data_IF_133616080920
#
_entry.id   IF_133616080920
#
_cell.length_a   1.000
_cell.length_b   1.000
_cell.length_c   1.000
_cell.angle_alpha   90.00
_cell.angle_beta   90.00
_cell.angle_gamma   90.00
#
_symmetry.space_group_name_H-M   'P 1'
#
loop_
_entity.id
_entity.type
_entity.pdbx_description
1 polymer ?
#
# COMPACT_ATOMS: atom_id res chain seq x y z
N UNK A 1 3.19 -67.45 2.71
CA UNK A 1 4.08 -66.48 2.60
C UNK A 1 3.80 -65.00 1.50
N UNK A 2 2.88 -65.46 0.64
CA UNK A 2 1.88 -64.48 -0.31
C UNK A 2 1.33 -63.21 0.36
N UNK A 3 0.73 -64.03 1.67
CA UNK A 3 -0.26 -62.64 2.12
C UNK A 3 0.11 -62.09 2.75
N UNK A 4 1.37 -62.40 3.70
CA UNK A 4 2.21 -61.61 4.18
C UNK A 4 2.89 -60.44 4.20
N UNK A 5 3.65 -60.88 2.76
CA UNK A 5 4.29 -60.10 1.75
C UNK A 5 3.43 -58.74 1.30
N UNK A 6 2.46 -59.16 0.59
CA UNK A 6 0.95 -58.70 0.09
C UNK A 6 0.88 -57.61 1.10
N UNK A 7 0.56 -57.64 2.00
CA UNK A 7 0.20 -56.35 3.14
C UNK A 7 1.02 -55.95 3.46
N UNK A 8 2.47 -56.42 4.25
CA UNK A 8 3.17 -55.30 4.23
C UNK A 8 3.66 -54.51 3.31
N UNK A 9 3.59 -54.69 1.72
CA UNK A 9 3.70 -53.73 0.82
C UNK A 9 2.80 -52.99 -0.03
N UNK A 10 1.72 -53.55 1.15
CA UNK A 10 -0.02 -52.02 0.64
C UNK A 10 0.67 -51.45 2.32
N UNK A 11 1.12 -51.58 3.28
CA UNK A 11 0.86 -50.69 4.17
C UNK A 11 2.05 -49.74 3.89
N UNK A 12 3.72 -50.23 3.66
CA UNK A 12 4.41 -49.31 2.99
C UNK A 12 4.03 -48.52 2.11
N UNK A 13 3.19 -48.99 0.96
CA UNK A 13 2.84 -47.79 0.21
C UNK A 13 1.45 -46.70 0.44
N UNK A 14 0.89 -47.12 1.39
CA UNK A 14 0.05 -46.44 2.18
C UNK A 14 0.37 -45.49 2.94
N UNK A 15 2.04 -45.32 3.48
CA UNK A 15 2.74 -44.59 4.48
C UNK A 15 3.18 -43.86 3.55
N UNK A 16 4.05 -44.30 2.34
CA UNK A 16 4.30 -43.16 1.16
C UNK A 16 3.55 -42.30 0.62
N UNK A 17 2.24 -42.55 0.39
CA UNK A 17 1.32 -41.95 -0.15
C UNK A 17 0.52 -40.93 0.93
N UNK A 18 0.39 -41.34 2.18
CA UNK A 18 0.01 -40.77 3.35
C UNK A 18 1.68 -39.29 3.46
N UNK A 19 2.94 -39.51 3.21
CA UNK A 19 3.79 -38.28 3.47
C UNK A 19 4.13 -37.33 2.23
N UNK A 20 4.05 -38.24 0.58
CA UNK A 20 3.64 -37.23 -0.28
C UNK A 20 2.32 -36.45 -0.02
N UNK A 21 0.87 -36.62 0.53
CA UNK A 21 0.22 -35.81 0.47
C UNK A 21 0.36 -34.88 1.86
N UNK A 22 0.68 -34.93 2.90
CA UNK A 22 1.03 -34.03 3.67
C UNK A 22 2.19 -33.23 3.16
N UNK A 23 3.07 -33.36 2.26
CA UNK A 23 4.25 -32.33 1.63
C UNK A 23 3.14 -31.42 0.60
N UNK A 24 2.32 -32.47 -0.28
CA UNK A 24 1.24 -31.10 -0.56
C UNK A 24 0.43 -30.51 -0.02
N UNK A 25 0.21 -30.43 1.09
CA UNK A 25 -0.88 -29.88 1.50
C UNK A 25 0.17 -28.81 2.30
N UNK A 26 1.01 -28.82 2.57
CA UNK A 26 2.25 -27.89 3.17
C UNK A 26 2.41 -26.81 2.10
N UNK A 27 2.78 -27.74 0.90
CA UNK A 27 3.17 -26.63 0.23
C UNK A 27 1.95 -25.96 -0.38
N UNK A 28 1.11 -25.96 -0.64
CA UNK A 28 -0.02 -25.67 -1.46
C UNK A 28 -0.68 -24.78 -0.12
N UNK A 29 -0.47 -24.85 1.21
CA UNK A 29 -0.67 -23.16 2.18
C UNK A 29 0.64 -22.66 2.09
N UNK A 30 1.30 -22.66 1.77
CA UNK A 30 2.68 -22.17 0.98
C UNK A 30 2.65 -20.99 0.56
N UNK A 31 2.29 -22.06 -0.79
CA UNK A 31 2.06 -21.36 -2.22
C UNK A 31 0.84 -20.14 -2.14
N UNK A 32 -0.85 -20.67 -1.41
CA UNK A 32 -1.52 -19.85 -1.39
C UNK A 32 -1.22 -18.14 0.02
N UNK A 33 -0.76 -18.82 0.63
CA UNK A 33 -0.64 -17.79 1.44
C UNK A 33 0.74 -16.16 0.84
N UNK A 34 2.12 -16.80 -0.17
CA UNK A 34 2.89 -16.18 -0.64
C UNK A 34 1.78 -15.46 -1.71
N UNK A 35 1.08 -16.12 -2.15
CA UNK A 35 0.34 -15.32 -3.91
C UNK A 35 -1.00 -14.26 -3.26
N UNK A 36 -0.88 -14.45 -1.74
CA UNK A 36 -1.97 -13.49 -1.11
C UNK A 36 -1.11 -12.45 -1.00
N UNK A 37 0.24 -12.59 -0.43
CA UNK A 37 1.12 -11.61 0.29
C UNK A 37 0.94 -10.48 -1.31
N UNK A 38 1.58 -11.57 -2.45
CA UNK A 38 1.91 -10.65 -3.82
C UNK A 38 0.62 -10.19 -4.36
N UNK A 39 -0.55 -10.22 -3.96
CA UNK A 39 -1.70 -9.77 -4.24
C UNK A 39 -1.52 -8.28 -3.55
N UNK A 40 -1.52 -8.65 -2.22
CA UNK A 40 -1.36 -7.35 -1.34
C UNK A 40 -0.48 -6.26 -1.52
N UNK A 41 0.87 -7.02 -1.78
CA UNK A 41 1.56 -5.67 -2.20
C UNK A 41 1.36 -4.94 -3.83
N UNK A 42 0.75 -5.72 -4.52
CA UNK A 42 0.19 -4.79 -6.27
C UNK A 42 -0.55 -4.30 -5.95
N UNK A 43 -1.87 -4.71 -5.45
CA UNK A 43 -2.64 -3.67 -4.61
C UNK A 43 -1.96 -2.15 -3.88
N UNK A 44 -1.41 -2.34 -2.74
CA UNK A 44 -0.74 -0.95 -2.50
C UNK A 44 0.05 -0.11 -3.40
N UNK A 45 0.65 -0.92 -4.16
CA UNK A 45 1.48 -0.50 -5.69
C UNK A 45 0.15 0.46 -6.11
N UNK A 46 -1.00 -0.18 -6.73
CA UNK A 46 -1.58 0.11 -7.93
C UNK A 46 -2.92 1.43 -6.92
N UNK A 47 -3.18 1.60 -5.88
CA UNK A 47 -3.27 2.55 -4.84
C UNK A 47 -2.36 3.45 -4.29
N UNK A 48 -0.87 3.18 -4.33
CA UNK A 48 -0.13 4.52 -4.63
C UNK A 48 0.02 5.18 -5.93
N UNK A 49 -0.09 4.24 -6.85
CA UNK A 49 -0.26 5.14 -8.16
C UNK A 49 -1.55 6.27 -8.54
N UNK A 50 -2.99 5.49 -7.96
CA UNK A 50 -3.84 6.05 -8.11
C UNK A 50 -4.39 7.43 -7.30
N UNK A 51 -3.74 7.40 -5.73
CA UNK A 51 -3.84 8.44 -5.34
C UNK A 51 -2.27 9.46 -5.51
N UNK A 52 -1.76 9.20 -6.09
CA UNK A 52 -0.32 10.22 -6.56
C UNK A 52 -1.19 10.94 -7.91
N UNK A 53 -1.53 10.44 -8.71
CA UNK A 53 -2.21 11.00 -9.59
C UNK A 53 -3.81 11.55 -9.23
N UNK A 54 -4.42 11.13 -8.28
CA UNK A 54 -5.41 12.33 -7.61
C UNK A 54 -4.92 13.65 -7.30
N UNK A 55 -4.27 13.08 -6.41
CA UNK A 55 -3.09 14.03 -5.88
C UNK A 55 -2.74 15.15 -7.07
N UNK A 56 -2.10 14.89 -7.66
CA UNK A 56 -1.75 15.93 -8.73
C UNK A 56 -2.79 16.98 -9.52
N UNK A 57 -3.54 15.99 -9.77
CA UNK A 57 -5.06 16.58 -10.41
C UNK A 57 -5.37 18.01 -9.11
N UNK A 58 -6.01 17.44 -8.42
CA UNK A 58 -6.28 17.83 -6.89
C UNK A 58 -5.55 19.09 -6.48
N UNK A 59 -4.06 18.96 -6.72
CA UNK A 59 -3.11 20.36 -6.68
C UNK A 59 -3.01 21.34 -7.50
N UNK A 60 -3.54 20.75 -8.97
CA UNK A 60 -3.61 21.44 -9.80
C UNK A 60 -5.06 22.46 -9.89
N UNK A 61 -5.89 21.99 -8.98
CA UNK A 61 -6.98 22.73 -8.99
C UNK A 61 -7.13 23.79 -8.00
N UNK A 62 -5.89 23.67 -7.04
CA UNK A 62 -6.16 24.70 -5.83
C UNK A 62 -4.47 25.71 -6.50
N UNK A 63 -5.07 26.77 -6.00
CA UNK A 63 -3.74 28.13 -6.33
C UNK A 63 -3.13 28.59 -5.14
N UNK A 64 -1.90 27.51 -4.94
CA UNK A 64 -0.77 28.03 -3.12
C UNK A 64 -0.37 29.54 -3.05
N UNK A 65 -0.70 30.23 -4.52
CA UNK A 65 -0.16 31.64 -3.84
C UNK A 65 -1.74 32.41 -3.40
N UNK A 66 -2.85 32.05 -3.21
CA UNK A 66 -4.15 32.55 -2.58
C UNK A 66 -4.25 31.98 -1.38
N UNK A 67 -3.63 30.64 -0.87
CA UNK A 67 -3.92 30.72 0.43
C UNK A 67 -4.42 28.77 0.09
N UNK A 68 -4.82 28.82 -0.89
CA UNK A 68 -5.68 27.39 -0.72
C UNK A 68 -4.71 26.41 -1.02
N UNK A 69 -3.96 26.30 -0.44
CA UNK A 69 -2.87 24.87 -0.42
C UNK A 69 -3.32 23.26 -0.28
N UNK A 70 -3.33 22.25 -1.10
CA UNK A 70 -3.43 20.92 -0.44
C UNK A 70 -2.06 20.06 0.14
N UNK A 71 -1.94 20.24 1.45
CA UNK A 71 -1.38 19.67 2.07
C UNK A 71 -1.14 18.38 2.28
N UNK A 72 -2.19 17.66 2.50
CA UNK A 72 -2.28 15.83 2.55
C UNK A 72 -3.98 15.60 2.17
N UNK A 73 -3.77 14.35 1.64
CA UNK A 73 -4.96 13.58 1.76
C UNK A 73 -4.56 12.00 2.28
N UNK A 74 -6.00 12.06 3.05
CA UNK A 74 -5.73 10.62 3.86
C UNK A 74 -6.84 9.80 3.31
N UNK A 75 -6.89 8.99 3.60
CA UNK A 75 -7.87 7.78 3.14
C UNK A 75 -7.85 6.19 3.34
N UNK A 76 -8.97 5.92 4.09
CA UNK A 76 -9.17 4.34 4.22
C UNK A 76 -9.68 3.40 3.23
N UNK A 77 -9.35 2.64 3.19
CA UNK A 77 -9.73 1.78 1.84
C UNK A 77 -9.92 0.85 2.21
N UNK A 78 -11.27 0.41 3.09
CA UNK A 78 -11.66 -0.24 3.97
C UNK A 78 -12.50 -1.69 2.67
N UNK A 79 -12.83 -2.74 2.77
CA UNK A 79 -14.17 -3.61 1.62
C UNK A 79 -13.16 -4.30 1.11
N UNK A 80 -11.57 -4.11 0.92
CA UNK A 80 -10.55 -5.34 0.39
C UNK A 80 -10.34 -6.53 0.72
N UNK A 81 -11.37 -6.92 1.40
CA UNK A 81 -10.66 -8.90 1.55
C UNK A 81 -11.60 -9.55 1.28
N UNK A 82 -10.42 -10.75 0.31
CA UNK A 82 -10.94 -12.03 -0.08
C UNK A 82 -11.92 -12.40 1.06
N UNK A 83 -13.06 -12.59 1.00
CA UNK A 83 -13.58 -13.69 1.70
C UNK A 83 -14.46 -13.39 2.73
N UNK A 84 -14.59 -12.27 3.32
CA UNK A 84 -15.27 -12.16 4.77
C UNK A 84 -16.08 -10.57 4.36
N UNK A 85 -17.49 -10.20 4.73
CA UNK A 85 -18.31 -9.42 4.81
C UNK A 85 -18.24 -8.33 5.69
N UNK A 86 -18.11 -7.05 5.03
CA UNK A 86 -18.49 -5.91 5.47
C UNK A 86 -18.61 -5.33 6.91
N UNK A 87 -17.09 -5.03 7.38
CA UNK A 87 -16.93 -3.90 8.15
C UNK A 87 -15.32 -3.78 8.35
N UNK A 88 -14.77 -3.59 7.05
CA UNK A 88 -13.37 -3.59 7.01
C UNK A 88 -12.44 -2.52 8.11
N UNK A 89 -11.73 -2.95 8.70
CA UNK A 89 -11.56 -2.12 9.69
C UNK A 89 -10.24 -2.46 9.63
N UNK A 90 -9.15 -0.98 9.02
CA UNK A 90 -7.96 -0.84 8.35
C UNK A 90 -7.03 -1.43 9.41
N UNK A 91 -6.97 -1.08 10.76
CA UNK A 91 -6.66 -1.03 12.13
C UNK A 91 -6.32 -2.92 12.11
N UNK A 92 -7.15 -3.49 12.12
CA UNK A 92 -8.05 -4.90 12.26
C UNK A 92 -7.12 -5.69 11.05
N UNK A 93 -6.37 -4.93 10.31
CA UNK A 93 -5.52 -5.63 8.85
C UNK A 93 -6.45 -6.00 7.77
N UNK A 94 -7.91 -5.11 7.43
CA UNK A 94 -9.09 -5.12 6.51
C UNK A 94 -8.84 -4.26 5.94
N UNK A 95 -7.73 -3.58 5.22
CA UNK A 95 -7.60 -2.93 3.81
C UNK A 95 -6.51 -1.92 3.95
N UNK A 96 -6.55 -1.09 3.34
CA UNK A 96 -5.67 -0.14 3.27
C UNK A 96 -5.43 1.46 3.80
N UNK A 97 -4.85 2.05 4.44
CA UNK A 97 -4.43 3.15 5.19
C UNK A 97 -3.62 4.09 4.18
N UNK A 98 -3.93 5.20 3.46
CA UNK A 98 -3.53 6.13 2.72
C UNK A 98 -2.94 7.16 3.02
N UNK A 99 -2.05 7.26 3.12
CA UNK A 99 -1.49 9.30 3.53
C UNK A 99 -0.58 9.44 2.36
N UNK A 100 -1.94 10.68 1.84
CA UNK A 100 -0.51 11.72 0.19
C UNK A 100 0.33 12.89 1.64
N UNK A 101 1.06 13.11 1.20
CA UNK A 101 1.77 14.51 1.93
C UNK A 101 2.45 15.43 0.87
N UNK A 102 1.82 16.56 0.47
CA UNK A 102 2.21 16.91 -0.56
C UNK A 102 2.91 18.21 0.01
N UNK A 103 4.10 18.45 -1.07
CA UNK A 103 5.25 19.59 -0.70
C UNK A 103 5.28 20.11 -1.84
N UNK A 104 5.30 21.94 -1.29
CA UNK A 104 5.51 22.54 -2.43
C UNK A 104 6.79 23.71 -2.61
N UNK A 105 7.48 23.79 -3.88
CA UNK A 105 8.55 24.12 -4.02
C UNK A 105 8.16 25.22 -5.24
N UNK A 106 8.93 26.36 -4.85
CA UNK A 106 8.61 27.84 -5.20
C UNK A 106 8.55 29.05 -4.62
N UNK A 107 8.42 29.93 -4.69
CA UNK A 107 8.59 31.49 -4.18
C UNK A 107 7.39 32.36 -4.02
N UNK A 108 7.08 32.44 -2.85
CA UNK A 108 5.91 33.61 -2.86
C UNK A 108 4.54 32.37 -2.65
N UNK A 109 4.76 31.69 -1.57
CA UNK A 109 3.95 30.50 -1.55
C UNK A 109 3.02 31.03 -0.33
N UNK A 110 1.87 31.16 0.13
CA UNK A 110 1.10 31.39 1.22
C UNK A 110 0.51 30.24 1.72
N UNK A 111 1.28 29.04 1.32
CA UNK A 111 1.25 27.65 2.19
C UNK A 111 1.67 27.58 3.67
N UNK A 112 1.15 26.88 4.29
CA UNK A 112 1.83 26.26 5.70
C UNK A 112 3.43 26.13 5.52
N UNK A 113 4.17 26.79 6.54
CA UNK A 113 5.45 26.74 6.11
C UNK A 113 6.66 25.29 6.70
N UNK A 114 5.35 24.35 6.93
CA UNK A 114 5.92 22.52 6.86
C UNK A 114 5.59 22.02 5.51
N UNK A 115 5.47 22.76 4.95
CA UNK A 115 4.74 22.07 3.42
C UNK A 115 5.48 22.84 2.36
N UNK A 116 6.07 24.29 2.95
CA UNK A 116 7.49 24.28 1.59
C UNK A 116 8.47 24.31 1.89
N UNK A 117 9.36 23.70 0.78
CA UNK A 117 10.11 22.85 0.71
C UNK A 117 11.52 23.67 0.39
N UNK A 118 11.20 24.68 0.04
CA UNK A 118 12.18 25.67 -0.76
C UNK A 118 11.55 27.33 -1.27
N UNK A 119 11.85 28.24 -0.29
CA UNK A 119 11.23 29.90 -0.26
C UNK A 119 12.12 30.44 -0.69
N UNK A 120 13.97 30.16 -0.65
CA UNK A 120 14.57 30.74 -0.87
C UNK A 120 15.18 31.78 -2.23
N UNK A 121 14.16 32.08 -3.17
CA UNK A 121 13.85 32.37 -4.47
C UNK A 121 15.05 32.16 -5.63
N UNK A 122 16.05 30.78 -4.90
CA UNK A 122 16.54 29.92 -6.13
C UNK A 122 16.04 29.41 -7.09
N UNK A 123 14.82 29.15 -7.12
CA UNK A 123 13.46 28.18 -7.45
C UNK A 123 12.60 29.32 -7.90
N UNK A 124 12.94 30.30 -8.75
CA UNK A 124 12.20 31.33 -9.27
C UNK A 124 10.37 30.89 -10.11
N UNK A 125 9.70 30.57 -9.58
CA UNK A 125 8.47 30.54 -10.08
C UNK A 125 7.69 31.47 -10.43
N UNK A 126 8.13 32.91 -10.08
CA UNK A 126 7.38 33.99 -10.36
C UNK A 126 8.47 34.88 -11.04
N UNK A 127 8.10 35.56 -12.01
CA UNK A 127 8.91 36.28 -13.01
C UNK A 127 8.32 37.69 -13.18
N UNK A 128 8.88 38.79 -12.44
CA UNK A 128 8.01 39.87 -13.03
C UNK A 128 6.66 40.05 -13.23
N UNK A 129 5.76 39.77 -11.92
CA UNK A 129 4.20 39.02 -11.81
C UNK A 129 4.01 38.54 -12.92
N UNK A 130 4.11 37.97 -14.04
CA UNK A 130 3.96 36.35 -14.17
C UNK A 130 4.27 35.46 -13.11
N UNK A 131 2.80 34.61 -13.09
CA UNK A 131 2.87 33.61 -12.05
C UNK A 131 3.02 32.09 -13.28
N UNK A 132 4.65 31.46 -13.03
CA UNK A 132 5.13 30.48 -13.28
C UNK A 132 4.36 29.49 -12.20
N UNK A 133 3.56 28.30 -12.42
CA UNK A 133 3.80 27.14 -12.09
C UNK A 133 4.41 26.37 -10.75
N UNK A 134 3.92 26.49 -9.68
CA UNK A 134 5.36 26.01 -8.66
C UNK A 134 5.61 23.81 -9.06
N UNK A 135 6.31 23.85 -8.49
CA UNK A 135 6.83 22.30 -8.69
C UNK A 135 6.20 21.91 -6.96
N UNK A 136 5.36 20.68 -7.32
CA UNK A 136 4.99 20.42 -5.82
C UNK A 136 5.82 18.51 -5.87
N UNK A 137 6.25 18.37 -4.52
CA UNK A 137 6.58 16.76 -4.31
C UNK A 137 5.36 16.42 -3.47
N UNK A 138 5.08 15.26 -3.98
CA UNK A 138 3.80 14.14 -4.19
C UNK A 138 4.56 12.96 -3.39
N UNK A 139 4.18 12.92 -2.02
CA UNK A 139 4.52 11.71 -1.22
C UNK A 139 3.60 10.67 -0.50
N UNK A 140 3.12 9.82 -1.46
CA UNK A 140 2.24 8.74 -1.00
C UNK A 140 2.75 7.57 -0.17
N UNK A 141 2.02 7.28 0.98
CA UNK A 141 2.39 6.01 1.80
C UNK A 141 1.24 5.53 1.75
N UNK A 142 1.15 3.95 1.43
CA UNK A 142 -0.07 2.93 1.82
C UNK A 142 0.44 2.35 2.41
N UNK A 143 -0.33 1.89 3.57
CA UNK A 143 -0.01 0.76 4.81
C UNK A 143 -1.27 -0.20 4.98
N UNK A 144 -0.43 -1.58 4.99
CA UNK A 144 -1.38 -2.04 5.31
C UNK A 144 -1.13 -3.32 6.15
N UNK A 145 -1.74 -3.81 6.55
CA UNK A 145 -1.38 -5.10 7.51
C UNK A 145 -1.55 -6.68 6.49
N UNK A 146 -0.58 -7.76 6.94
CA UNK A 146 0.07 -9.11 6.07
C UNK A 146 -1.52 -9.96 6.22
N UNK A 147 -2.10 -10.39 5.50
CA UNK A 147 -3.16 -11.17 5.57
C UNK A 147 -3.55 -12.15 6.56
N UNK A 148 -2.82 -12.42 7.53
CA UNK A 148 -3.05 -12.93 8.87
C UNK A 148 -3.06 -12.38 9.79
N UNK A 149 -3.42 -11.66 9.44
CA UNK A 149 -3.44 -10.15 10.59
C UNK A 149 -4.89 -10.11 11.73
N UNK A 150 -6.00 -11.02 10.92
CA UNK A 150 -7.37 -11.39 11.60
C UNK A 150 -7.43 -12.34 13.02
N UNK A 151 -6.32 -12.05 13.55
CA UNK A 151 -6.72 -13.39 14.88
C UNK A 151 -6.98 -12.44 15.97
N UNK A 152 -8.00 -12.69 16.32
CA UNK A 152 -8.91 -12.67 17.40
C UNK A 152 -8.04 -12.32 18.70
N UNK A 153 -7.76 -11.04 19.08
CA UNK A 153 -7.27 -10.64 20.02
C UNK A 153 -5.87 -10.95 20.58
N UNK A 154 -4.83 -11.64 19.28
CA UNK A 154 -3.75 -11.76 19.42
C UNK A 154 -2.85 -10.31 18.60
N UNK A 155 -1.63 -10.40 18.88
CA UNK A 155 -0.97 -8.66 18.50
C UNK A 155 -1.03 -8.80 17.44
N UNK A 156 -1.33 -7.27 17.03
CA UNK A 156 -1.56 -7.00 15.45
C UNK A 156 -0.18 -7.50 14.80
N UNK A 157 -0.19 -7.88 13.38
CA UNK A 157 1.09 -7.76 13.06
C UNK A 157 1.58 -6.27 12.31
N UNK A 158 2.57 -6.24 12.11
CA UNK A 158 3.45 -4.36 12.07
C UNK A 158 2.65 -4.23 10.99
N UNK A 159 2.31 -3.09 10.69
CA UNK A 159 2.32 -2.28 9.46
C UNK A 159 3.77 -2.17 8.25
N UNK A 160 2.97 -3.32 7.34
CA UNK A 160 3.84 -2.64 6.11
C UNK A 160 3.47 -1.74 5.10
N UNK A 161 4.88 -0.64 4.86
CA UNK A 161 4.17 0.53 4.45
C UNK A 161 5.62 0.51 2.94
N UNK A 162 4.61 0.85 1.72
CA UNK A 162 4.63 1.22 0.51
C UNK A 162 4.93 2.41 0.37
N UNK A 163 5.98 3.16 -0.24
CA UNK A 163 6.02 4.44 -0.46
C UNK A 163 6.61 4.46 -1.87
N UNK A 164 5.90 6.21 -2.22
CA UNK A 164 6.33 6.58 -3.85
C UNK A 164 6.01 7.52 -3.48
N UNK A 165 7.38 8.17 -4.25
CA UNK A 165 7.53 9.93 -4.50
C UNK A 165 7.46 10.31 -5.24
N UNK A 166 7.05 11.43 -6.28
CA UNK A 166 6.81 11.92 -6.99
C UNK A 166 6.78 13.35 -7.27
N UNK A 167 7.76 13.87 -8.35
CA UNK A 167 8.11 15.45 -8.32
C UNK A 167 7.52 15.93 -9.57
N UNK A 168 6.36 17.00 -9.56
CA UNK A 168 5.49 17.04 -10.64
C UNK A 168 5.47 18.67 -10.81
N UNK A 169 5.48 19.59 -12.25
CA UNK A 169 5.43 21.14 -12.21
C UNK A 169 3.88 21.04 -12.50
N UNK A 170 3.20 21.74 -11.69
CA UNK A 170 1.53 22.30 -11.86
C UNK A 170 1.20 23.11 -13.50
#
# INVERSE_FOLDING_TARGET
MRKAFSMMMAVFVMIMMMSITILVFNLSAKITTATLTQYQKEQAILLAKSYTEYAIMAAGANNPREGNCLESITGDVGNIILGVANNGDVDGGQGYRVNVNIGYIGNGLTCNDEHILSDDGVIVTQENGNELSPNIIVDVYVRYRAVNAHQNGKTLPPWVTYHRRTIQKL
#
